data_IF_197690472580
#
_entry.id   IF_197690472580
#
_cell.length_a   1.000
_cell.length_b   1.000
_cell.length_c   1.000
_cell.angle_alpha   90.00
_cell.angle_beta   90.00
_cell.angle_gamma   90.00
#
_symmetry.space_group_name_H-M   'P 1'
#
loop_
_entity.id
_entity.type
_entity.pdbx_description
1 polymer ?
#
# COMPACT_ATOMS: atom_id res chain seq x y z
N UNK A 1 44.18 46.64 24.72
CA UNK A 1 44.05 45.59 23.67
C UNK A 1 43.93 44.02 23.12
N UNK A 2 43.69 43.34 25.14
CA UNK A 2 43.39 42.18 24.85
C UNK A 2 42.05 41.83 24.79
N UNK A 3 41.05 42.63 25.36
CA UNK A 3 39.61 42.34 25.34
C UNK A 3 38.94 42.08 23.81
N UNK A 4 39.66 42.85 22.88
CA UNK A 4 39.13 43.21 22.01
C UNK A 4 39.15 42.24 20.65
N UNK A 5 40.85 41.43 21.17
CA UNK A 5 40.41 40.13 20.21
C UNK A 5 39.98 38.75 21.10
N UNK A 6 39.53 39.44 22.13
CA UNK A 6 38.47 38.26 23.20
C UNK A 6 37.19 38.02 22.31
N UNK A 7 36.61 39.24 21.95
CA UNK A 7 35.00 39.45 21.13
C UNK A 7 35.15 38.52 19.95
N UNK A 8 36.50 38.80 18.77
CA UNK A 8 36.89 38.45 17.74
C UNK A 8 36.94 37.44 17.64
N UNK A 9 37.57 36.29 18.41
CA UNK A 9 37.59 34.84 18.24
C UNK A 9 36.18 34.09 18.83
N UNK A 10 35.11 34.99 19.89
CA UNK A 10 34.17 33.91 20.40
C UNK A 10 32.88 34.42 18.96
N UNK A 11 33.36 35.59 18.43
CA UNK A 11 32.20 35.58 17.67
C UNK A 11 32.44 34.98 16.32
N UNK A 12 33.91 34.53 16.04
CA UNK A 12 34.40 33.84 14.75
C UNK A 12 33.93 32.50 15.18
N UNK A 13 34.17 31.93 16.33
CA UNK A 13 33.48 30.47 16.30
C UNK A 13 32.23 30.53 16.63
N UNK A 14 31.27 31.32 16.84
CA UNK A 14 30.14 31.39 16.68
C UNK A 14 29.58 31.06 15.07
N UNK A 15 30.39 32.06 14.63
CA UNK A 15 29.90 32.13 12.45
C UNK A 15 30.31 30.65 12.06
N UNK A 16 31.33 30.36 12.20
CA UNK A 16 32.40 29.10 11.80
C UNK A 16 31.10 28.03 12.42
N UNK A 17 30.38 27.67 13.65
CA UNK A 17 30.08 26.87 14.08
C UNK A 17 28.26 26.71 13.52
N UNK A 18 27.55 27.78 13.29
CA UNK A 18 26.47 28.47 12.27
C UNK A 18 26.31 28.12 11.34
N UNK A 19 27.43 28.25 10.70
CA UNK A 19 28.07 27.61 8.99
C UNK A 19 28.23 26.56 8.54
N UNK A 20 28.71 25.81 9.62
CA UNK A 20 28.80 24.23 9.88
C UNK A 20 27.53 23.40 10.55
N UNK A 21 26.96 23.54 10.94
CA UNK A 21 25.86 23.58 11.40
C UNK A 21 24.59 23.34 10.11
N UNK A 22 24.59 24.57 9.18
CA UNK A 22 23.88 24.56 8.19
C UNK A 22 24.18 23.71 7.19
N UNK A 23 25.54 23.81 7.25
CA UNK A 23 25.86 22.77 5.73
C UNK A 23 25.65 21.34 5.71
N UNK A 24 25.94 20.70 7.42
CA UNK A 24 25.43 19.34 7.41
C UNK A 24 24.28 19.43 7.89
N UNK A 25 23.11 20.30 7.66
CA UNK A 25 21.99 19.78 7.88
C UNK A 25 21.67 19.72 6.36
N UNK A 26 21.74 20.50 5.16
CA UNK A 26 21.25 20.27 3.82
C UNK A 26 22.18 19.05 3.63
N UNK A 27 23.47 19.04 3.53
CA UNK A 27 24.21 17.31 3.64
C UNK A 27 23.29 16.41 4.28
N UNK A 28 23.17 16.69 5.01
CA UNK A 28 22.36 15.52 5.87
C UNK A 28 20.76 15.45 5.01
N UNK A 29 20.13 16.73 4.84
CA UNK A 29 18.68 16.78 3.85
C UNK A 29 18.65 16.00 2.21
N UNK A 30 19.50 15.81 2.23
CA UNK A 30 19.98 15.77 0.70
C UNK A 30 20.31 14.01 0.80
N UNK A 31 21.34 12.90 2.19
CA UNK A 31 20.93 12.22 1.97
C UNK A 31 19.60 10.93 2.59
N UNK A 32 19.05 12.20 3.41
CA UNK A 32 17.51 11.49 3.36
C UNK A 32 16.92 11.75 2.73
N UNK A 33 16.90 12.58 1.54
CA UNK A 33 15.87 12.32 0.10
C UNK A 33 16.78 11.20 -1.04
N UNK A 34 17.63 10.88 -1.06
CA UNK A 34 18.31 9.79 -1.31
C UNK A 34 17.84 8.48 -0.61
N UNK A 35 18.01 8.25 0.25
CA UNK A 35 17.66 7.37 0.91
C UNK A 35 15.70 7.42 0.60
N UNK A 36 15.06 8.18 0.97
CA UNK A 36 13.33 7.92 0.76
C UNK A 36 13.42 7.56 -0.98
N UNK A 37 14.24 8.15 -1.81
CA UNK A 37 14.02 7.91 -3.36
C UNK A 37 14.11 6.26 -3.43
N UNK A 38 15.54 5.42 -3.21
CA UNK A 38 15.73 4.25 -2.97
C UNK A 38 14.55 3.67 -2.02
N UNK A 39 14.28 4.06 -1.03
CA UNK A 39 13.24 2.74 -0.25
C UNK A 39 12.25 2.67 -0.71
N UNK A 40 11.85 3.96 -1.98
CA UNK A 40 10.49 4.12 -2.74
C UNK A 40 10.60 3.05 -3.92
N UNK A 41 11.75 2.60 -4.27
CA UNK A 41 12.14 1.75 -5.23
C UNK A 41 12.46 0.39 -5.01
N UNK A 42 12.28 -0.12 -3.41
CA UNK A 42 12.41 -1.59 -3.17
C UNK A 42 11.61 -2.44 -3.74
N UNK A 43 11.89 -3.00 -4.79
CA UNK A 43 11.49 -4.75 -5.80
C UNK A 43 11.29 -5.63 -4.45
N UNK A 44 10.00 -5.58 -4.17
CA UNK A 44 9.50 -6.58 -3.05
C UNK A 44 9.74 -7.98 -4.20
N UNK A 45 11.21 -8.55 -3.33
CA UNK A 45 11.79 -9.55 -3.86
C UNK A 45 10.74 -10.88 -2.85
N UNK A 46 9.94 -11.45 -3.55
CA UNK A 46 8.96 -12.50 -2.99
C UNK A 46 10.04 -13.72 -2.76
N UNK A 47 10.69 -13.82 -1.10
CA UNK A 47 11.02 -14.33 -0.29
C UNK A 47 10.29 -16.11 -0.55
N UNK A 48 10.79 -16.73 -1.30
CA UNK A 48 10.27 -18.39 -1.90
C UNK A 48 11.26 -19.63 -1.29
N UNK A 49 9.98 -19.74 -0.14
CA UNK A 49 10.48 -20.80 1.08
C UNK A 49 10.68 -22.14 -0.05
N UNK A 50 11.44 -22.33 -0.96
CA UNK A 50 10.91 -23.34 -1.69
C UNK A 50 11.47 -24.79 -1.30
N UNK A 51 10.54 -25.84 -0.51
CA UNK A 51 10.69 -26.89 -0.08
C UNK A 51 10.98 -27.64 -1.16
N UNK A 52 12.23 -28.56 -1.43
CA UNK A 52 12.63 -29.25 -2.12
C UNK A 52 11.89 -30.23 -1.46
N UNK A 53 11.10 -31.28 -2.32
CA UNK A 53 10.61 -32.27 -2.25
C UNK A 53 10.72 -33.30 -3.22
N UNK A 54 11.71 -33.57 -3.20
CA UNK A 54 12.13 -34.65 -4.49
C UNK A 54 11.57 -35.92 -4.42
N UNK A 55 10.48 -36.47 -5.24
CA UNK A 55 9.69 -37.27 -6.11
C UNK A 55 9.51 -37.16 -7.03
N UNK A 56 10.34 -37.54 -8.66
CA UNK A 56 9.93 -37.60 -9.56
C UNK A 56 8.97 -38.67 -9.94
N UNK A 57 7.26 -38.01 -10.16
CA UNK A 57 6.74 -38.69 -10.94
C UNK A 57 7.08 -37.73 -12.50
N UNK A 58 6.93 -38.82 -13.17
CA UNK A 58 6.79 -39.18 -14.85
C UNK A 58 5.05 -38.38 -14.82
N UNK A 59 5.61 -36.83 -15.43
CA UNK A 59 3.94 -36.15 -16.02
C UNK A 59 3.81 -36.37 -17.24
N UNK A 60 2.77 -36.94 -17.69
CA UNK A 60 2.32 -36.88 -19.31
C UNK A 60 1.88 -35.69 -19.49
N UNK A 61 1.97 -35.22 -20.97
CA UNK A 61 1.06 -33.83 -20.83
C UNK A 61 -0.19 -33.74 -21.10
N UNK A 62 -0.82 -33.80 -19.94
CA UNK A 62 -2.22 -33.94 -19.80
C UNK A 62 -2.53 -31.88 -19.64
N UNK A 63 -3.12 -31.43 -20.39
CA UNK A 63 -3.73 -29.92 -20.78
C UNK A 63 -2.94 -29.27 -19.63
N UNK A 64 -2.00 -27.95 -20.22
CA UNK A 64 -1.56 -27.41 -20.07
C UNK A 64 -2.59 -25.83 -18.97
N UNK A 65 -3.25 -26.56 -17.99
CA UNK A 65 -4.48 -26.31 -17.25
C UNK A 65 -4.12 -25.90 -15.68
N UNK A 66 -3.05 -25.76 -15.37
CA UNK A 66 -2.53 -25.37 -14.04
C UNK A 66 -2.68 -23.79 -13.99
N UNK A 67 -3.26 -23.23 -12.62
CA UNK A 67 -3.22 -22.14 -12.42
C UNK A 67 -1.41 -21.55 -11.80
N UNK A 68 -1.17 -20.28 -12.38
CA UNK A 68 0.27 -20.22 -11.83
C UNK A 68 0.36 -19.49 -10.91
N UNK A 69 -0.87 -19.41 -9.82
CA UNK A 69 -0.70 -18.48 -8.83
C UNK A 69 -1.97 -19.02 -8.15
N UNK A 70 -2.14 -19.13 -6.95
CA UNK A 70 -3.48 -19.61 -5.43
C UNK A 70 -3.44 -19.01 -4.70
N UNK A 71 -4.07 -17.69 -4.35
CA UNK A 71 -4.11 -16.67 -3.18
C UNK A 71 -5.15 -17.32 -2.54
N UNK A 72 -5.00 -17.24 -1.45
CA UNK A 72 -5.97 -17.67 -0.03
C UNK A 72 -6.32 -16.87 0.59
N UNK A 73 -7.76 -16.13 0.02
CA UNK A 73 -8.01 -15.29 0.74
C UNK A 73 -8.82 -14.00 -0.26
N UNK A 74 -10.01 -13.38 -0.27
CA UNK A 74 -9.93 -11.93 -1.05
C UNK A 74 -10.39 -11.28 -0.76
N UNK A 75 -9.93 -11.18 0.66
CA UNK A 75 -9.84 -9.49 1.15
C UNK A 75 -9.27 -8.49 0.22
N UNK A 76 -8.85 -7.28 0.98
CA UNK A 76 -8.27 -6.26 0.30
C UNK A 76 -7.13 -6.42 -0.45
N UNK A 77 -6.18 -7.50 0.04
CA UNK A 77 -4.70 -7.32 0.15
C UNK A 77 -4.55 -8.46 -1.39
N UNK A 78 -5.87 -9.84 -0.86
CA UNK A 78 -5.94 -11.08 -2.07
C UNK A 78 -6.42 -10.18 -3.21
N UNK A 79 -7.91 -9.59 -3.11
CA UNK A 79 -8.74 -9.38 -4.44
C UNK A 79 -7.33 -8.35 -5.24
N UNK A 80 -6.82 -7.19 -4.48
CA UNK A 80 -5.99 -6.18 -5.13
C UNK A 80 -4.70 -7.45 -6.19
N UNK A 81 -4.05 -8.14 -5.26
CA UNK A 81 -3.16 -8.92 -5.77
C UNK A 81 -3.58 -9.65 -6.86
N UNK A 82 -4.86 -10.30 -6.96
CA UNK A 82 -5.27 -10.87 -8.00
C UNK A 82 -5.71 -10.13 -9.36
N UNK A 83 -6.32 -9.32 -8.39
CA UNK A 83 -6.93 -7.65 -10.05
C UNK A 83 -5.62 -7.64 -10.70
N UNK A 84 -4.06 -7.30 -10.13
CA UNK A 84 -2.58 -6.75 -10.36
C UNK A 84 -2.15 -8.07 -11.38
N UNK A 85 -2.13 -8.82 -11.16
CA UNK A 85 -1.57 -10.01 -11.39
C UNK A 85 -2.46 -10.97 -12.59
N UNK A 86 -3.87 -10.61 -12.93
CA UNK A 86 -4.79 -11.16 -13.80
C UNK A 86 -4.54 -10.06 -15.19
N UNK A 87 -4.14 -8.90 -14.77
CA UNK A 87 -3.70 -7.74 -15.48
C UNK A 87 -2.74 -8.04 -16.17
N UNK A 88 -1.51 -8.55 -15.66
CA UNK A 88 -0.17 -8.91 -16.15
C UNK A 88 -0.54 -10.78 -16.70
N UNK A 89 -1.64 -10.93 -16.80
CA UNK A 89 -1.40 -12.33 -17.88
C UNK A 89 -1.60 -13.59 -17.33
N UNK A 90 -1.11 -13.44 -15.66
CA UNK A 90 -1.44 -14.42 -15.20
C UNK A 90 -2.31 -15.13 -14.79
N UNK A 91 -2.59 -16.74 -14.31
CA UNK A 91 -3.55 -17.84 -14.03
C UNK A 91 -3.75 -17.44 -12.59
N UNK A 92 -4.91 -16.94 -12.33
CA UNK A 92 -5.02 -16.66 -11.29
C UNK A 92 -6.12 -17.64 -10.34
N UNK A 93 -5.50 -18.19 -9.46
CA UNK A 93 -7.09 -18.64 -8.44
C UNK A 93 -7.15 -17.86 -6.94
N UNK A 94 -8.43 -17.64 -6.82
CA UNK A 94 -8.96 -16.89 -5.69
C UNK A 94 -9.79 -17.85 -4.46
N UNK A 95 -8.98 -18.76 -3.59
CA UNK A 95 -9.60 -19.46 -2.19
C UNK A 95 -10.14 -18.19 -1.74
N UNK A 96 -11.63 -18.14 -1.09
CA UNK A 96 -12.31 -17.57 -0.25
C UNK A 96 -13.00 -17.93 0.26
N UNK A 97 -12.97 -18.23 1.67
CA UNK A 97 -14.01 -19.03 2.69
C UNK A 97 -15.46 -18.09 2.26
N UNK A 98 -15.71 -16.92 2.12
CA UNK A 98 -17.55 -16.18 2.07
C UNK A 98 -16.95 -15.12 1.07
N UNK A 99 -17.83 -15.37 -0.21
CA UNK A 99 -17.82 -14.29 -0.88
C UNK A 99 -18.89 -13.49 -1.26
N UNK A 100 -19.83 -13.28 -0.15
CA UNK A 100 -20.67 -12.84 0.75
C UNK A 100 -20.21 -11.30 1.07
N UNK A 101 -20.83 -10.30 1.06
CA UNK A 101 -20.74 -8.98 1.49
C UNK A 101 -19.84 -8.78 2.77
N UNK A 102 -18.56 -8.66 3.48
CA UNK A 102 -18.86 -8.72 5.02
C UNK A 102 -19.06 -7.77 5.29
N UNK A 103 -19.79 -8.20 6.86
CA UNK A 103 -20.27 -7.73 7.67
C UNK A 103 -19.44 -7.44 8.94
N UNK A 104 -18.39 -6.22 8.56
CA UNK A 104 -17.62 -5.21 10.03
C UNK A 104 -17.08 -4.65 10.02
N UNK A 105 -16.77 -3.70 10.90
CA UNK A 105 -16.36 -2.53 11.61
C UNK A 105 -15.24 -2.04 11.39
N UNK A 106 -14.24 -3.21 10.83
CA UNK A 106 -12.84 -3.02 10.50
C UNK A 106 -12.45 -2.35 8.93
N UNK A 107 -11.63 -1.43 8.88
CA UNK A 107 -10.80 -1.37 7.44
C UNK A 107 -11.71 -0.13 6.43
N UNK A 108 -12.52 0.74 7.50
CA UNK A 108 -13.45 1.83 6.71
C UNK A 108 -12.88 2.65 6.57
N UNK A 109 -11.90 3.42 6.84
CA UNK A 109 -10.86 4.49 6.35
C UNK A 109 -9.49 3.96 5.35
N UNK A 110 -9.68 4.53 3.81
CA UNK A 110 -8.66 4.50 3.42
C UNK A 110 -8.17 5.80 3.52
N UNK A 111 -6.71 5.66 3.87
CA UNK A 111 -6.07 6.93 3.70
C UNK A 111 -5.22 7.24 2.58
N UNK A 112 -5.30 8.36 2.28
CA UNK A 112 -4.50 8.93 0.93
C UNK A 112 -3.96 8.31 0.37
N UNK A 113 -2.65 7.87 1.11
CA UNK A 113 -1.87 7.12 0.45
C UNK A 113 -2.16 6.08 -0.09
N UNK A 114 -3.05 5.35 0.56
CA UNK A 114 -3.57 4.05 -0.04
C UNK A 114 -4.61 4.29 -0.86
N UNK A 115 -5.27 5.24 -1.29
CA UNK A 115 -5.83 5.58 -2.28
C UNK A 115 -4.89 5.94 -3.75
N UNK A 116 -4.04 6.87 -3.21
CA UNK A 116 -2.93 6.46 -4.25
C UNK A 116 -2.64 5.09 -4.62
N UNK A 117 -2.21 4.39 -4.29
CA UNK A 117 -1.87 3.45 -4.40
C UNK A 117 -3.02 2.15 -5.13
N UNK A 118 -4.83 2.42 -5.14
CA UNK A 118 -5.32 2.21 -5.69
C UNK A 118 -5.31 2.59 -7.12
N UNK A 119 -5.07 3.65 -7.12
CA UNK A 119 -5.26 4.59 -8.40
C UNK A 119 -3.75 4.35 -9.41
N UNK A 120 -2.97 3.75 -8.52
CA UNK A 120 -1.62 3.09 -9.27
C UNK A 120 -2.05 1.54 -9.49
N UNK A 121 -2.65 1.00 -9.89
CA UNK A 121 -3.15 -0.74 -9.39
C UNK A 121 -4.55 -0.61 -10.54
N UNK A 122 -5.06 0.60 -10.72
CA UNK A 122 -6.59 1.03 -11.54
C UNK A 122 -7.55 0.11 -10.75
N UNK A 123 -7.82 0.94 -9.79
CA UNK A 123 -8.68 0.25 -8.68
C UNK A 123 -9.92 1.12 -7.69
N UNK A 124 -8.99 2.64 -8.41
CA UNK A 124 -9.78 3.67 -7.77
C UNK A 124 -11.23 3.67 -8.13
N UNK A 125 -11.32 3.57 -8.81
CA UNK A 125 -13.12 3.19 -9.12
C UNK A 125 -13.37 2.36 -8.06
N UNK A 126 -13.32 1.45 -7.07
CA UNK A 126 -13.70 0.45 -6.20
C UNK A 126 -14.57 1.59 -4.83
N UNK A 127 -14.17 2.51 -4.78
CA UNK A 127 -14.57 3.29 -3.62
C UNK A 127 -15.30 4.48 -4.31
N UNK A 128 -16.00 3.93 -5.62
CA UNK A 128 -16.85 4.86 -6.24
C UNK A 128 -18.32 3.83 -5.90
N UNK A 129 -19.12 5.10 -6.09
CA UNK A 129 -20.63 4.12 -6.02
C UNK A 129 -20.79 3.16 -4.57
N UNK A 130 -19.83 3.46 -3.71
CA UNK A 130 -20.13 3.01 -2.49
C UNK A 130 -20.55 3.24 -1.50
N UNK A 131 -21.09 4.96 -1.48
CA UNK A 131 -21.07 5.89 -0.82
C UNK A 131 -20.28 6.33 0.27
N UNK A 132 -19.34 6.57 -0.42
CA UNK A 132 -17.66 6.83 0.09
C UNK A 132 -17.64 8.02 0.58
N UNK A 133 -17.51 8.64 1.53
CA UNK A 133 -17.19 9.36 1.96
C UNK A 133 -16.07 10.04 2.28
N UNK A 134 -15.60 11.08 1.54
CA UNK A 134 -13.84 11.73 1.19
C UNK A 134 -13.34 12.30 2.79
N UNK A 135 -12.14 12.31 2.80
CA UNK A 135 -11.77 12.74 4.36
C UNK A 135 -10.22 13.16 4.12
N UNK A 136 -10.65 14.70 4.27
CA UNK A 136 -9.57 15.92 4.51
C UNK A 136 -8.77 16.06 5.87
N UNK A 137 -8.60 15.02 6.33
CA UNK A 137 -7.72 15.24 8.30
C UNK A 137 -8.69 14.71 9.01
N UNK A 138 -8.58 15.47 9.93
CA UNK A 138 -8.58 15.32 11.49
C UNK A 138 -9.15 16.01 12.15
N UNK A 139 -10.32 16.25 12.92
CA UNK A 139 -10.59 17.18 14.31
C UNK A 139 -10.15 16.31 15.22
N UNK A 140 -8.83 16.89 16.12
CA UNK A 140 -8.81 16.53 17.50
C UNK A 140 -9.50 17.50 18.81
N UNK A 141 -10.09 16.58 19.64
CA UNK A 141 -10.57 16.93 20.72
C UNK A 141 -9.87 17.09 21.72
N UNK A 142 -9.44 17.72 22.49
CA UNK A 142 -9.06 17.12 23.83
C UNK A 142 -9.33 17.95 25.35
N UNK A 143 -9.40 17.78 26.83
CA UNK A 143 -9.83 18.68 27.23
C UNK A 143 -10.31 20.20 27.33
N UNK A 144 -11.47 19.86 26.51
CA UNK A 144 -12.18 21.55 25.86
C UNK A 144 -11.66 22.00 24.80
N UNK A 145 -10.21 21.78 24.26
CA UNK A 145 -9.66 22.38 23.37
C UNK A 145 -9.69 21.22 22.01
N UNK A 146 -9.45 21.93 21.04
CA UNK A 146 -10.22 21.33 19.70
C UNK A 146 -8.74 22.20 18.29
N UNK A 147 -8.53 20.91 17.77
CA UNK A 147 -7.59 21.53 16.54
C UNK A 147 -7.79 20.51 15.46
N UNK A 148 -7.63 21.04 13.76
CA UNK A 148 -8.04 20.46 13.04
C UNK A 148 -6.77 20.35 12.21
N UNK A 149 -6.21 18.81 12.30
CA UNK A 149 -5.14 18.16 11.23
C UNK A 149 -5.48 17.54 9.62
N UNK A 150 -5.25 18.95 8.99
CA UNK A 150 -4.86 18.50 7.85
C UNK A 150 -4.61 17.78 6.96
N UNK A 151 -4.98 16.93 6.51
CA UNK A 151 -3.74 15.72 5.52
C UNK A 151 -2.36 17.03 4.56
N UNK A 152 -1.17 16.69 4.44
CA UNK A 152 -0.54 17.41 3.53
C UNK A 152 -0.73 17.01 1.56
N UNK A 153 -1.55 17.31 1.38
CA UNK A 153 -2.71 17.22 -0.24
C UNK A 153 -1.90 18.42 -1.13
N UNK A 154 -1.42 19.01 -0.51
CA UNK A 154 -0.94 20.24 -1.90
C UNK A 154 0.02 20.18 -2.86
N UNK A 155 0.69 19.25 -2.74
CA UNK A 155 1.39 17.92 -4.17
C UNK A 155 0.43 17.57 -4.43
N UNK A 156 -0.54 17.10 -4.63
CA UNK A 156 -0.94 16.10 -5.27
C UNK A 156 -2.59 16.62 -5.43
N UNK A 157 -2.92 15.96 -6.72
CA UNK A 157 -4.46 16.16 -7.71
C UNK A 157 -5.82 16.19 -6.31
N UNK A 158 -6.23 17.09 -6.96
CA UNK A 158 -7.61 17.91 -6.00
C UNK A 158 -8.56 16.81 -5.53
N UNK A 159 -8.36 15.46 -6.37
CA UNK A 159 -9.19 14.02 -5.76
C UNK A 159 -8.72 13.66 -4.55
N UNK A 160 -7.63 13.47 -4.25
CA UNK A 160 -6.44 12.99 -3.67
C UNK A 160 -6.75 13.17 -2.20
N UNK A 161 -7.68 12.19 -1.64
CA UNK A 161 -8.07 12.07 -0.37
C UNK A 161 -8.08 11.20 0.47
N UNK A 162 -8.46 11.22 2.09
CA UNK A 162 -8.91 9.74 2.28
C UNK A 162 -10.25 9.24 1.83
N UNK A 163 -10.78 7.98 1.59
CA UNK A 163 -12.26 7.90 1.64
C UNK A 163 -12.79 7.22 2.82
N UNK A 164 -13.52 7.03 3.47
CA UNK A 164 -14.16 6.25 4.77
C UNK A 164 -15.50 5.87 3.73
N UNK A 165 -16.01 4.60 4.30
CA UNK A 165 -16.74 4.06 3.34
C UNK A 165 -17.36 1.87 4.62
N UNK A 166 -17.98 1.93 3.80
CA UNK A 166 -18.63 0.34 4.49
C UNK A 166 -17.81 -0.74 4.06
N UNK A 167 -16.66 -1.61 4.44
CA UNK A 167 -15.70 -2.26 4.41
C UNK A 167 -16.34 -3.43 3.19
N UNK A 168 -17.72 -3.91 3.62
CA UNK A 168 -18.08 -4.96 2.81
C UNK A 168 -18.30 -4.62 1.57
N UNK A 169 -18.67 -3.39 1.21
CA UNK A 169 -19.25 -2.80 -0.17
C UNK A 169 -18.19 -2.41 -0.89
N UNK A 170 -16.82 -2.11 -0.46
CA UNK A 170 -15.83 -2.05 -1.10
C UNK A 170 -15.00 -3.18 -1.45
N UNK A 171 -14.94 -3.90 -0.62
CA UNK A 171 -14.60 -5.78 -0.86
C UNK A 171 -15.12 -6.25 -2.17
N UNK A 172 -16.72 -6.10 -1.60
CA UNK A 172 -17.48 -6.51 -3.10
C UNK A 172 -17.13 -5.94 -4.19
N UNK A 173 -16.62 -4.65 -4.57
CA UNK A 173 -16.60 -4.14 -5.55
C UNK A 173 -14.95 -4.26 -6.28
N UNK A 174 -13.81 -4.39 -5.48
CA UNK A 174 -12.36 -5.13 -5.66
C UNK A 174 -12.30 -6.73 -6.18
N UNK A 175 -13.59 -7.80 -5.75
CA UNK A 175 -14.08 -9.04 -6.25
C UNK A 175 -14.58 -8.61 -7.31
N UNK A 176 -15.89 -7.95 -8.10
CA UNK A 176 -16.21 -8.18 -8.43
C UNK A 176 -15.31 -7.44 -10.08
N UNK A 177 -14.57 -6.67 -9.84
CA UNK A 177 -13.58 -6.06 -10.26
C UNK A 177 -12.23 -7.10 -10.31
N UNK A 178 -11.83 -7.39 -10.11
CA UNK A 178 -10.76 -8.83 -10.34
C UNK A 178 -11.70 -10.10 -10.91
N UNK A 179 -12.84 -10.00 -11.12
CA UNK A 179 -13.84 -11.11 -11.72
C UNK A 179 -14.07 -10.97 -13.07
N UNK A 180 -13.75 -9.59 -13.48
CA UNK A 180 -14.13 -9.00 -14.70
C UNK A 180 -12.84 -9.85 -16.21
N UNK A 181 -11.43 -9.92 -15.55
CA UNK A 181 -10.55 -10.85 -15.82
C UNK A 181 -10.69 -12.48 -16.07
N UNK A 182 -10.10 -12.39 -17.88
CA UNK A 182 -10.44 -14.01 -17.96
C UNK A 182 -9.76 -15.23 -17.60
N UNK A 183 -8.64 -14.54 -16.85
CA UNK A 183 -7.55 -15.73 -16.30
C UNK A 183 -7.49 -15.63 -14.61
N UNK A 184 -8.67 -15.07 -14.41
CA UNK A 184 -8.91 -14.96 -12.54
C UNK A 184 -10.04 -15.83 -12.59
N UNK A 185 -10.05 -16.53 -11.54
CA UNK A 185 -11.42 -18.15 -10.87
C UNK A 185 -11.17 -17.88 -9.62
N UNK A 186 -12.92 -17.38 -9.35
CA UNK A 186 -12.82 -17.45 -7.45
C UNK A 186 -13.54 -18.49 -7.24
N UNK A 187 -13.34 -19.49 -5.84
CA UNK A 187 -13.35 -20.76 -5.38
C UNK A 187 -13.71 -20.42 -4.28
N UNK A 188 -15.05 -21.38 -3.54
CA UNK A 188 -15.82 -21.47 -1.93
C UNK A 188 -14.52 -22.78 -1.74
N UNK A 189 -14.34 -22.63 -0.29
CA UNK A 189 -13.25 -23.97 0.44
C UNK A 189 -13.72 -24.73 -0.16
N UNK A 190 -15.46 -25.69 0.08
CA UNK A 190 -16.12 -26.49 -0.26
C UNK A 190 -15.36 -27.43 -1.36
N UNK A 191 -14.71 -26.68 -2.51
CA UNK A 191 -14.65 -27.19 -3.51
C UNK A 191 -12.90 -27.43 -3.48
N UNK A 192 -12.08 -26.87 -2.62
CA UNK A 192 -10.52 -27.55 -2.52
C UNK A 192 -10.87 -29.16 -1.71
N UNK A 193 -11.62 -29.74 -1.24
CA UNK A 193 -11.32 -30.24 -0.36
C UNK A 193 -11.40 -31.95 -1.55
N UNK A 194 -11.19 -31.86 -2.78
CA UNK A 194 -11.46 -33.22 -3.65
C UNK A 194 -9.99 -33.15 -4.09
N UNK A 195 -9.22 -33.60 -3.11
CA UNK A 195 -7.46 -33.93 -3.31
C UNK A 195 -7.30 -35.53 -2.65
N UNK A 196 -6.50 -36.42 -3.53
CA UNK A 196 -6.82 -38.29 -2.80
C UNK A 196 -6.74 -38.39 -1.37
#
# INVERSE_FOLDING_TARGET
MTMVFYNYIIGGTFLVSLFGSVLLFILRDDSYREKKIEKGSRKFEIQTDTVTGTETGKCSPENDSGDDIIIVGAGVAGAALAHTLGKDGRRVRVIERDLTEPDRIVGELLQPGGYLKLAELGLEDCVEEIDAQRVLGYALFKDGRNTKLSYPLKKFHADVAGRSFHNGRFIRRMREKAATLPKLSFLLPGFVLHTY
#
